data_IF_488175309043
#
_entry.id   IF_488175309043
#
_cell.length_a   1.000
_cell.length_b   1.000
_cell.length_c   1.000
_cell.angle_alpha   90.00
_cell.angle_beta   90.00
_cell.angle_gamma   90.00
#
_symmetry.space_group_name_H-M   'P 1'
#
loop_
_entity.id
_entity.type
_entity.pdbx_description
1 polymer ?
#
# COMPACT_ATOMS: atom_id res chain seq x y z
N UNK A 1 4.00 -28.69 14.83
CA UNK A 1 5.55 -28.65 14.90
C UNK A 1 5.69 -27.78 13.29
N UNK A 2 6.21 -26.33 13.40
CA UNK A 2 6.90 -25.72 12.86
C UNK A 2 8.10 -26.07 12.06
N UNK A 3 8.28 -27.14 10.34
CA UNK A 3 9.43 -27.08 9.65
C UNK A 3 9.77 -26.38 8.51
N UNK A 4 9.04 -25.87 8.43
CA UNK A 4 9.41 -24.33 7.16
C UNK A 4 9.07 -23.14 7.44
N UNK A 5 9.92 -22.62 7.48
CA UNK A 5 9.56 -20.45 8.01
C UNK A 5 10.00 -19.67 6.67
N UNK A 6 8.73 -19.05 5.98
CA UNK A 6 8.46 -17.60 4.90
C UNK A 6 8.85 -16.63 5.84
N UNK A 7 9.77 -15.50 5.45
CA UNK A 7 9.98 -14.40 5.71
C UNK A 7 10.10 -13.61 4.54
N UNK A 8 8.61 -12.79 4.51
CA UNK A 8 8.33 -11.84 3.35
C UNK A 8 8.93 -10.57 3.92
N UNK A 9 9.16 -9.57 2.96
CA UNK A 9 9.50 -8.79 3.26
C UNK A 9 11.17 -8.42 3.61
N UNK A 10 12.01 -9.38 4.25
CA UNK A 10 13.33 -9.83 4.84
C UNK A 10 13.75 -8.25 4.85
N UNK A 11 14.17 -7.82 3.81
CA UNK A 11 14.87 -6.46 3.73
C UNK A 11 14.26 -5.27 4.72
N UNK A 12 13.00 -5.48 4.58
CA UNK A 12 12.53 -4.14 5.30
C UNK A 12 12.73 -4.90 6.92
N UNK A 13 12.31 -5.78 7.07
CA UNK A 13 12.86 -6.33 8.52
C UNK A 13 14.11 -6.31 9.03
N UNK A 14 14.76 -6.29 8.27
CA UNK A 14 16.61 -6.01 8.60
C UNK A 14 16.86 -4.53 8.55
N UNK A 15 16.35 -3.24 7.57
CA UNK A 15 16.43 -1.90 7.65
C UNK A 15 15.65 -1.56 9.11
N UNK A 16 14.22 -2.33 9.55
CA UNK A 16 13.79 -1.93 10.73
C UNK A 16 14.30 -2.61 12.23
N UNK A 17 15.50 -2.87 12.07
CA UNK A 17 16.51 -3.15 12.76
C UNK A 17 15.49 -4.38 14.27
N UNK A 18 14.91 -5.26 13.39
CA UNK A 18 14.15 -6.18 14.11
C UNK A 18 14.63 -7.53 14.35
N UNK A 19 16.58 -7.32 14.47
CA UNK A 19 17.36 -8.41 14.13
C UNK A 19 17.05 -9.85 15.67
N UNK A 20 16.86 -8.83 16.46
CA UNK A 20 16.90 -9.22 17.74
C UNK A 20 15.34 -10.29 18.01
N UNK A 21 14.34 -9.65 17.92
CA UNK A 21 12.98 -10.23 17.50
C UNK A 21 12.98 -11.70 16.71
N UNK A 22 13.14 -11.49 15.41
CA UNK A 22 13.88 -12.33 14.21
C UNK A 22 14.77 -13.44 14.90
N UNK A 23 15.21 -13.19 15.64
CA UNK A 23 16.07 -14.09 16.11
C UNK A 23 15.85 -15.00 17.43
N UNK A 24 15.11 -14.30 17.88
CA UNK A 24 14.25 -15.23 19.25
C UNK A 24 13.22 -16.01 18.90
N UNK A 25 12.61 -15.54 17.56
CA UNK A 25 11.18 -16.14 17.36
C UNK A 25 11.55 -17.38 16.56
N UNK A 26 12.91 -17.02 15.70
CA UNK A 26 13.21 -18.51 14.92
C UNK A 26 13.99 -19.36 16.25
N UNK A 27 14.56 -18.45 17.03
CA UNK A 27 15.34 -19.81 17.84
C UNK A 27 13.89 -20.64 19.03
N UNK A 28 13.03 -19.77 18.49
CA UNK A 28 11.71 -20.88 19.43
C UNK A 28 11.28 -22.28 18.41
N UNK A 29 11.86 -22.25 16.89
CA UNK A 29 11.14 -23.18 16.49
C UNK A 29 12.65 -24.42 16.08
N UNK A 30 12.59 -24.99 17.04
CA UNK A 30 13.84 -26.25 17.37
C UNK A 30 13.28 -27.18 16.15
N UNK A 31 12.26 -27.03 15.52
CA UNK A 31 12.07 -28.16 14.21
C UNK A 31 12.34 -27.97 12.83
N UNK A 32 13.02 -26.76 13.21
CA UNK A 32 12.72 -25.80 11.66
C UNK A 32 13.77 -26.59 10.26
N UNK A 33 13.80 -26.90 9.47
CA UNK A 33 14.43 -27.32 8.60
C UNK A 33 14.90 -26.69 7.14
N UNK A 34 13.94 -25.56 7.39
CA UNK A 34 13.58 -25.09 5.94
C UNK A 34 13.20 -23.58 6.09
N UNK A 35 14.12 -22.82 5.68
CA UNK A 35 13.47 -21.14 5.69
C UNK A 35 13.96 -20.38 3.94
N UNK A 36 12.47 -19.97 3.80
CA UNK A 36 12.43 -19.23 2.43
C UNK A 36 12.55 -17.38 2.94
N UNK A 37 13.53 -16.89 2.48
CA UNK A 37 13.37 -15.36 2.26
C UNK A 37 12.70 -14.84 1.10
N UNK A 38 12.24 -14.03 1.34
CA UNK A 38 11.17 -13.10 -0.05
C UNK A 38 11.86 -11.81 0.58
N UNK A 39 12.22 -11.00 -0.52
CA UNK A 39 13.00 -9.65 -0.55
C UNK A 39 12.05 -9.03 -2.12
N UNK A 40 12.03 -7.98 -2.10
CA UNK A 40 12.23 -6.98 -3.20
C UNK A 40 13.35 -6.69 -3.59
N UNK A 41 14.56 -6.69 -3.15
CA UNK A 41 16.05 -5.74 -3.37
C UNK A 41 17.02 -6.47 -2.79
N UNK A 42 17.87 -6.90 -3.49
CA UNK A 42 19.03 -7.81 -3.33
C UNK A 42 19.73 -7.68 -1.58
N UNK A 43 19.54 -7.94 -0.38
CA UNK A 43 20.22 -7.99 1.23
C UNK A 43 21.49 -8.22 0.48
N UNK A 44 22.35 -7.05 0.54
CA UNK A 44 23.92 -7.17 0.89
C UNK A 44 24.16 -8.34 1.94
N UNK A 45 23.74 -8.24 2.88
CA UNK A 45 23.94 -9.29 3.99
C UNK A 45 22.95 -10.25 4.69
N UNK A 46 23.01 -11.14 4.41
CA UNK A 46 22.27 -12.46 5.04
C UNK A 46 22.33 -12.82 6.43
N UNK A 47 21.91 -12.18 7.60
CA UNK A 47 21.99 -12.68 9.42
C UNK A 47 22.40 -13.81 9.72
N UNK A 48 23.28 -14.21 10.36
CA UNK A 48 23.29 -15.15 10.82
C UNK A 48 22.21 -16.05 11.81
N UNK A 49 21.52 -15.23 12.02
CA UNK A 49 20.24 -15.73 12.68
C UNK A 49 19.19 -17.12 11.86
N UNK A 50 19.34 -15.86 10.41
CA UNK A 50 18.33 -16.37 9.25
C UNK A 50 18.97 -18.10 8.77
N UNK A 51 20.24 -18.36 9.62
CA UNK A 51 20.65 -19.75 9.33
C UNK A 51 20.99 -20.04 7.75
N UNK A 52 21.45 -19.02 7.18
CA UNK A 52 22.24 -19.24 5.93
C UNK A 52 23.82 -18.49 5.90
N UNK A 53 24.96 -19.05 5.32
CA UNK A 53 26.02 -18.63 5.92
C UNK A 53 27.28 -18.51 7.04
N UNK A 54 26.63 -19.68 7.83
CA UNK A 54 28.09 -19.24 8.95
C UNK A 54 28.48 -20.19 8.72
N UNK A 55 30.24 -20.13 8.70
CA UNK A 55 31.20 -20.81 8.71
C UNK A 55 31.59 -21.93 9.70
N UNK A 56 30.78 -22.32 10.83
CA UNK A 56 31.12 -22.71 12.11
C UNK A 56 30.44 -24.17 12.06
N UNK A 57 29.50 -24.28 10.64
CA UNK A 57 29.01 -25.96 11.15
C UNK A 57 29.28 -26.60 10.46
N UNK A 58 30.54 -27.53 10.41
CA UNK A 58 30.89 -28.67 9.56
C UNK A 58 29.73 -29.73 9.96
N UNK A 59 28.72 -29.69 9.61
CA UNK A 59 27.68 -30.70 9.66
C UNK A 59 27.79 -31.46 8.03
N UNK A 60 27.79 -32.32 7.76
CA UNK A 60 27.96 -33.02 5.85
C UNK A 60 26.77 -33.01 5.53
N UNK A 61 25.10 -31.85 5.77
CA UNK A 61 24.44 -31.75 4.99
C UNK A 61 24.34 -30.37 5.32
N UNK A 62 25.55 -29.60 4.51
CA UNK A 62 25.43 -28.08 4.38
C UNK A 62 24.49 -27.83 3.80
N UNK A 63 23.41 -26.53 4.31
CA UNK A 63 22.19 -26.29 3.95
C UNK A 63 22.44 -24.98 2.93
N UNK A 64 22.74 -25.69 1.33
CA UNK A 64 22.98 -24.92 0.01
C UNK A 64 22.41 -23.63 0.22
N UNK A 65 22.60 -22.63 0.05
CA UNK A 65 21.58 -21.37 -0.09
C UNK A 65 21.41 -21.28 -1.67
N UNK A 66 20.22 -21.32 -1.91
CA UNK A 66 20.02 -21.48 -3.03
C UNK A 66 19.24 -19.89 -3.34
N UNK A 67 20.02 -19.02 -4.07
CA UNK A 67 19.80 -17.29 -4.51
C UNK A 67 19.04 -17.64 -5.65
N UNK A 68 17.59 -17.32 -6.00
CA UNK A 68 16.82 -16.85 -7.04
C UNK A 68 16.53 -15.60 -7.17
N UNK A 69 17.23 -15.34 -8.05
CA UNK A 69 16.28 -13.56 -8.72
C UNK A 69 16.16 -13.30 -10.02
N UNK A 70 14.97 -12.50 -9.43
CA UNK A 70 13.58 -12.46 -10.16
C UNK A 70 13.42 -11.19 -10.11
N UNK A 71 14.57 -9.63 -9.76
CA UNK A 71 14.87 -9.31 -9.60
C UNK A 71 14.65 -8.42 -11.31
N UNK A 72 13.72 -7.79 -11.79
CA UNK A 72 13.72 -7.24 -13.15
C UNK A 72 13.78 -6.07 -13.19
N UNK A 73 13.96 -4.78 -13.36
CA UNK A 73 13.99 -3.57 -13.12
C UNK A 73 12.86 -2.82 -13.96
N UNK A 74 12.92 -3.42 -15.23
CA UNK A 74 11.93 -3.25 -15.96
C UNK A 74 10.43 -4.06 -16.32
N UNK A 75 10.48 -4.87 -15.13
CA UNK A 75 8.94 -5.74 -15.39
C UNK A 75 7.78 -4.76 -15.38
N UNK A 76 7.96 -3.68 -14.44
CA UNK A 76 6.84 -2.84 -14.13
C UNK A 76 6.79 -1.66 -15.55
N UNK A 77 7.94 -1.37 -15.85
CA UNK A 77 8.10 -0.27 -16.73
C UNK A 77 7.31 -0.10 -17.81
N UNK A 78 6.86 -1.07 -18.40
CA UNK A 78 6.10 -0.79 -19.86
C UNK A 78 4.64 -1.28 -19.81
N UNK A 79 3.99 -1.42 -18.28
CA UNK A 79 2.88 -1.34 -17.71
C UNK A 79 2.26 -0.34 -16.83
N UNK A 80 3.75 0.58 -16.75
CA UNK A 80 2.88 1.60 -15.63
C UNK A 80 2.73 3.17 -16.90
N UNK A 81 1.84 3.99 -16.94
CA UNK A 81 1.95 4.61 -16.93
C UNK A 81 2.12 6.37 -16.35
N UNK A 82 2.86 7.20 -16.58
CA UNK A 82 4.09 7.64 -15.30
C UNK A 82 3.34 9.35 -16.14
N UNK A 83 2.95 9.93 -15.12
CA UNK A 83 2.29 11.80 -15.20
C UNK A 83 2.88 12.64 -14.29
N UNK A 84 3.11 13.67 -14.56
CA UNK A 84 3.70 14.61 -13.80
C UNK A 84 2.09 15.90 -13.87
N UNK A 85 1.76 16.16 -12.17
CA UNK A 85 0.74 17.44 -12.17
C UNK A 85 1.96 18.40 -11.37
N UNK A 86 1.85 20.00 -12.61
CA UNK A 86 2.43 20.77 -11.87
C UNK A 86 1.33 21.97 -10.89
N UNK A 87 2.15 21.54 -9.46
CA UNK A 87 0.85 22.35 -8.33
C UNK A 87 1.81 23.71 -8.89
N UNK A 88 0.53 24.93 -8.74
CA UNK A 88 0.93 26.36 -9.08
C UNK A 88 1.61 26.89 -7.56
N UNK A 89 1.09 25.85 -6.90
CA UNK A 89 1.53 26.73 -5.27
C UNK A 89 2.11 25.54 -4.62
N UNK A 90 3.10 26.25 -3.83
CA UNK A 90 3.85 25.20 -2.65
C UNK A 90 2.80 24.12 -1.65
N UNK A 91 1.98 24.37 -1.47
CA UNK A 91 1.14 23.86 -1.06
C UNK A 91 -0.28 22.88 -1.87
N UNK A 92 0.14 21.78 -2.60
CA UNK A 92 -0.24 21.08 -3.20
C UNK A 92 -2.23 20.26 -2.73
N UNK A 93 -2.44 20.70 -1.90
CA UNK A 93 -3.65 19.96 -1.61
C UNK A 93 -4.45 20.38 -2.68
N UNK A 94 -5.07 21.81 -3.16
CA UNK A 94 -5.86 22.29 -4.19
C UNK A 94 -5.56 20.88 -5.60
N UNK A 95 -4.18 21.04 -5.61
CA UNK A 95 -3.87 20.47 -6.81
C UNK A 95 -4.52 18.46 -6.82
N UNK A 96 -4.29 17.89 -5.83
CA UNK A 96 -4.85 17.15 -5.33
C UNK A 96 -6.40 16.86 -5.60
N UNK A 97 -7.23 17.75 -4.77
CA UNK A 97 -8.25 17.67 -5.04
C UNK A 97 -8.64 17.88 -6.29
N UNK A 98 -8.22 18.67 -7.16
CA UNK A 98 -8.13 18.57 -8.72
C UNK A 98 -7.93 17.31 -9.37
N UNK A 99 -7.08 16.52 -9.09
CA UNK A 99 -6.82 16.20 -9.78
C UNK A 99 -7.80 14.59 -9.86
N UNK A 100 -8.11 14.33 -8.26
CA UNK A 100 -8.48 13.20 -7.68
C UNK A 100 -10.06 13.52 -8.37
N UNK A 101 -10.42 14.61 -8.32
CA UNK A 101 -12.20 14.94 -9.31
C UNK A 101 -12.10 14.75 -10.58
N UNK A 102 -10.83 14.61 -11.56
CA UNK A 102 -10.59 14.66 -12.63
C UNK A 102 -10.79 13.33 -12.79
N UNK A 103 -9.93 12.01 -11.99
CA UNK A 103 -10.20 10.64 -12.19
C UNK A 103 -11.08 10.00 -11.31
N UNK A 104 -12.34 10.80 -11.20
CA UNK A 104 -13.26 10.52 -10.98
C UNK A 104 -13.60 9.28 -9.73
N UNK A 105 -14.08 8.26 -9.83
CA UNK A 105 -14.51 7.08 -9.21
C UNK A 105 -13.84 5.92 -9.21
N UNK A 106 -12.37 5.80 -9.94
CA UNK A 106 -11.60 5.18 -9.94
C UNK A 106 -10.49 4.96 -8.37
N UNK A 107 -10.40 3.66 -8.86
CA UNK A 107 -9.74 2.78 -7.22
C UNK A 107 -8.14 3.84 -7.29
N UNK A 108 -7.67 4.64 -6.56
CA UNK A 108 -6.89 5.33 -6.29
C UNK A 108 -6.37 5.50 -4.50
N UNK A 109 -4.62 5.18 -4.65
CA UNK A 109 -4.15 5.66 -3.26
C UNK A 109 -2.70 6.47 -3.41
N UNK A 110 -3.37 7.64 -2.30
CA UNK A 110 -2.66 8.56 -2.65
C UNK A 110 -1.41 8.71 -1.06
N UNK A 111 -0.16 8.28 -1.92
CA UNK A 111 1.03 8.21 -0.84
C UNK A 111 1.49 9.62 -0.17
N UNK A 112 1.78 9.84 1.65
CA UNK A 112 1.93 10.53 1.77
C UNK A 112 3.12 10.27 2.79
N UNK A 113 4.47 10.84 2.89
CA UNK A 113 5.61 10.40 3.46
C UNK A 113 5.46 10.63 5.03
N UNK A 114 4.63 11.16 5.60
CA UNK A 114 4.30 11.66 7.35
C UNK A 114 2.41 11.28 7.77
N UNK A 115 2.53 10.86 8.71
CA UNK A 115 1.04 10.03 9.21
C UNK A 115 0.65 11.50 8.96
N UNK A 116 0.55 12.86 9.69
CA UNK A 116 0.61 14.06 9.82
C UNK A 116 0.15 14.69 8.44
N UNK A 117 0.72 14.13 7.83
CA UNK A 117 0.42 14.74 6.16
C UNK A 117 -1.04 13.89 5.47
N UNK A 118 -1.30 12.47 5.97
CA UNK A 118 -2.39 11.64 5.49
C UNK A 118 -3.63 12.26 6.14
N UNK A 119 -3.35 12.67 7.75
CA UNK A 119 -4.04 13.30 8.27
C UNK A 119 -5.03 14.25 7.79
N UNK A 120 -4.01 15.16 7.55
CA UNK A 120 -4.17 16.71 6.72
C UNK A 120 -4.66 16.41 5.41
N UNK A 121 -4.01 15.85 4.93
CA UNK A 121 -4.48 16.13 3.46
C UNK A 121 -6.20 15.51 3.39
N UNK A 122 -6.42 14.24 4.43
CA UNK A 122 -7.98 13.72 4.62
C UNK A 122 -8.40 14.62 4.91
N UNK A 123 -8.27 15.33 5.73
CA UNK A 123 -9.12 16.52 6.33
C UNK A 123 -9.73 17.31 5.55
N UNK A 124 -8.50 17.85 4.40
CA UNK A 124 -9.17 18.72 3.41
C UNK A 124 -9.79 18.53 2.48
N UNK A 125 -9.75 17.31 2.44
CA UNK A 125 -10.76 16.59 1.14
C UNK A 125 -12.16 16.44 1.80
N UNK A 126 -11.74 15.94 3.22
CA UNK A 126 -13.62 15.57 3.75
C UNK A 126 -14.21 17.28 4.03
N UNK A 127 -13.86 17.80 4.12
CA UNK A 127 -13.76 19.60 4.28
C UNK A 127 -14.66 19.88 3.07
N UNK A 128 -13.99 19.62 1.92
CA UNK A 128 -14.37 19.67 0.38
C UNK A 128 -15.93 18.59 0.11
N UNK A 129 -16.14 18.31 0.83
CA UNK A 129 -17.48 16.60 0.97
C UNK A 129 -16.99 15.85 -0.11
N UNK A 130 -15.08 15.63 -0.37
CA UNK A 130 -15.15 14.29 -1.12
C UNK A 130 -14.65 13.34 -0.29
N UNK A 131 -15.22 12.45 -1.08
CA UNK A 131 -15.16 10.39 -0.29
C UNK A 131 -13.81 10.47 -0.39
N UNK A 132 -13.40 10.10 0.57
CA UNK A 132 -12.07 9.34 1.08
C UNK A 132 -11.85 8.90 2.28
N UNK A 133 -10.53 7.56 2.41
CA UNK A 133 -10.58 7.06 3.79
C UNK A 133 -8.81 7.76 3.98
N UNK A 134 -8.30 7.28 5.36
CA UNK A 134 -6.88 7.22 5.57
C UNK A 134 -6.83 6.13 6.31
N UNK A 135 -5.13 5.81 5.84
CA UNK A 135 -4.58 4.87 6.49
C UNK A 135 -3.17 5.02 6.62
N UNK A 136 -3.09 4.59 8.04
CA UNK A 136 -1.60 4.76 8.52
C UNK A 136 -1.03 4.15 9.93
N UNK A 137 -0.27 3.89 10.42
CA UNK A 137 -0.11 3.39 11.57
C UNK A 137 -0.41 3.70 12.75
N UNK A 138 -0.46 5.03 12.97
CA UNK A 138 -1.34 5.62 14.31
C UNK A 138 -3.05 5.49 14.25
N UNK A 139 -3.27 4.72 13.24
CA UNK A 139 -4.90 4.54 13.44
C UNK A 139 -5.34 3.42 14.15
N UNK A 140 -6.43 3.18 15.35
CA UNK A 140 -6.63 1.88 15.39
C UNK A 140 -7.15 0.73 14.75
N UNK A 141 -6.70 -0.19 15.28
CA UNK A 141 -6.98 -1.41 14.44
C UNK A 141 -8.00 -1.38 13.45
N UNK A 142 -9.44 -1.53 14.45
CA UNK A 142 -10.75 -1.15 13.80
C UNK A 142 -11.20 -0.33 13.06
N UNK A 143 -10.59 0.80 13.04
CA UNK A 143 -10.80 2.64 12.01
C UNK A 143 -9.99 1.97 10.64
N UNK A 144 -8.64 1.01 10.72
CA UNK A 144 -8.14 0.25 9.81
C UNK A 144 -8.20 -0.20 8.51
N UNK A 145 -9.59 -1.47 10.09
CA UNK A 145 -10.04 -2.36 8.68
C UNK A 145 -11.29 -1.93 8.17
N UNK A 146 -11.61 -0.76 9.38
CA UNK A 146 -13.23 -0.25 8.17
C UNK A 146 -12.51 0.59 7.27
N UNK A 147 -11.50 1.39 6.81
CA UNK A 147 -10.87 1.98 5.60
C UNK A 147 -10.86 0.59 5.06
N UNK A 148 -10.02 -0.01 5.06
CA UNK A 148 -10.05 -1.09 3.81
C UNK A 148 -11.34 -1.82 3.35
N UNK A 149 -12.06 -1.69 4.38
CA UNK A 149 -13.71 -2.53 3.75
C UNK A 149 -13.97 -1.76 3.02
N UNK A 150 -14.47 -0.75 3.59
CA UNK A 150 -14.69 0.76 2.56
C UNK A 150 -14.33 0.39 1.23
N UNK A 151 -12.51 0.62 0.66
CA UNK A 151 -12.09 0.43 -0.31
C UNK A 151 -12.10 -0.59 -1.52
N UNK A 152 -12.04 -1.84 -0.32
CA UNK A 152 -12.39 -3.50 -1.27
C UNK A 152 -13.79 -3.14 -1.69
N UNK A 153 -14.71 -2.79 -0.88
CA UNK A 153 -15.97 -3.24 -1.55
C UNK A 153 -16.76 -1.67 -2.19
N UNK A 154 -15.54 -0.75 -2.90
CA UNK A 154 -15.88 0.22 -3.78
C UNK A 154 -16.69 1.41 -3.13
N UNK A 155 -17.05 1.57 -1.80
CA UNK A 155 -17.42 2.52 -0.94
C UNK A 155 -16.77 3.26 -0.79
N UNK A 156 -15.82 3.75 -0.84
CA UNK A 156 -14.28 4.51 -1.12
C UNK A 156 -13.69 4.02 -2.06
N UNK A 157 -13.14 5.06 -2.79
CA UNK A 157 -12.74 5.04 -4.06
C UNK A 157 -10.98 5.70 -3.87
N UNK A 158 -10.74 6.54 -2.96
CA UNK A 158 -9.62 7.32 -2.26
C UNK A 158 -9.45 6.49 -1.30
N UNK A 159 -7.93 6.37 -1.04
CA UNK A 159 -7.42 5.94 0.33
C UNK A 159 -5.89 6.76 0.43
N UNK A 160 -6.28 7.62 1.32
CA UNK A 160 -4.60 8.73 1.79
C UNK A 160 -4.03 7.60 3.08
N UNK A 161 -2.41 7.02 2.19
CA UNK A 161 -1.63 6.20 3.44
C UNK A 161 -0.21 6.89 3.06
N UNK A 162 0.53 6.33 4.33
CA UNK A 162 2.30 5.93 4.36
C UNK A 162 2.42 5.21 3.72
N UNK A 163 3.67 5.29 3.24
CA UNK A 163 4.41 4.02 2.49
C UNK A 163 4.32 2.72 3.79
N UNK A 164 4.52 2.81 5.03
CA UNK A 164 4.75 1.56 5.80
C UNK A 164 3.48 1.15 6.59
N UNK A 165 2.32 1.83 6.43
CA UNK A 165 1.25 1.31 6.05
C UNK A 165 0.37 1.01 4.97
N UNK A 166 0.81 0.94 4.21
CA UNK A 166 0.54 0.50 2.86
C UNK A 166 1.79 -1.05 2.34
N UNK A 167 2.28 -1.21 2.57
CA UNK A 167 2.96 -2.56 3.09
C UNK A 167 2.01 -3.67 3.03
N UNK A 168 2.30 -4.97 2.47
CA UNK A 168 1.46 -6.26 2.89
C UNK A 168 0.00 -5.97 2.48
N UNK A 169 -0.38 -4.79 2.20
CA UNK A 169 -2.31 -4.85 1.82
C UNK A 169 -2.18 -5.59 0.75
N UNK A 170 -2.98 -6.39 0.46
CA UNK A 170 -3.63 -7.33 -0.22
C UNK A 170 -4.70 -6.00 -0.77
N UNK A 171 -4.64 -5.22 -1.93
CA UNK A 171 -5.49 -4.89 -1.95
C UNK A 171 -5.71 -4.79 -3.77
N UNK A 172 -6.54 -5.58 -4.41
CA UNK A 172 -6.69 -6.07 -5.49
C UNK A 172 -7.35 -4.88 -6.50
N UNK A 173 -6.88 -4.13 -7.62
CA UNK A 173 -7.12 -3.54 -8.45
C UNK A 173 -6.80 -2.17 -8.55
N UNK A 174 -5.90 -1.45 -7.96
CA UNK A 174 -5.82 -0.14 -7.71
C UNK A 174 -4.97 -0.09 -8.99
N UNK A 175 -5.89 1.41 -9.79
CA UNK A 175 -6.16 1.87 -10.88
C UNK A 175 -4.78 2.75 -11.27
N UNK A 176 -4.81 3.85 -10.11
CA UNK A 176 -4.14 4.92 -9.52
C UNK A 176 -3.42 5.13 -8.52
N UNK A 177 -1.91 5.47 -8.83
CA UNK A 177 -1.15 6.13 -7.45
C UNK A 177 -0.89 7.31 -7.69
N UNK A 178 -1.13 8.06 -6.67
CA UNK A 178 -0.38 9.21 -6.72
C UNK A 178 0.64 10.04 -5.58
N UNK A 179 1.50 10.38 -5.94
CA UNK A 179 2.36 10.84 -4.95
C UNK A 179 2.28 12.00 -4.42
N UNK A 180 1.56 12.05 -3.48
CA UNK A 180 1.65 13.71 -2.81
C UNK A 180 2.55 14.41 -2.25
N UNK A 181 3.48 13.41 -1.48
CA UNK A 181 4.85 13.60 -1.58
C UNK A 181 6.03 13.01 -2.38
N UNK A 182 6.62 12.84 -3.04
CA UNK A 182 7.79 12.36 -3.61
C UNK A 182 8.25 11.06 -2.63
N UNK A 183 8.50 10.04 -3.23
CA UNK A 183 9.10 8.92 -2.79
C UNK A 183 10.54 9.30 -2.55
N UNK A 184 10.85 9.08 -0.99
CA UNK A 184 11.98 9.70 -0.62
C UNK A 184 13.26 8.59 -0.84
N UNK A 185 12.85 7.34 -1.86
CA UNK A 185 14.30 6.71 -2.48
C UNK A 185 13.47 5.57 -3.39
N UNK A 186 14.62 5.24 -4.27
CA UNK A 186 13.90 4.16 -5.81
C UNK A 186 13.13 3.08 -5.08
N UNK A 187 13.62 2.63 -4.47
CA UNK A 187 12.53 1.32 -3.56
C UNK A 187 11.10 1.79 -2.87
N UNK A 188 10.89 2.80 -2.13
CA UNK A 188 9.91 3.33 -2.09
C UNK A 188 8.78 3.81 -3.34
N UNK A 189 9.66 4.29 -4.14
CA UNK A 189 8.91 4.34 -5.81
C UNK A 189 8.65 2.88 -6.42
N UNK A 190 9.16 2.28 -6.25
CA UNK A 190 9.01 0.98 -6.89
C UNK A 190 7.81 0.18 -5.99
N UNK A 191 7.52 0.46 -4.67
CA UNK A 191 6.73 -0.37 -3.44
C UNK A 191 5.58 0.64 -3.86
N UNK A 192 5.17 1.54 -3.96
CA UNK A 192 4.08 2.26 -4.41
C UNK A 192 3.91 2.20 -5.38
N UNK A 193 4.32 2.22 -7.05
CA UNK A 193 4.25 1.76 -7.98
C UNK A 193 3.85 -0.08 -8.03
N UNK A 194 4.38 -0.42 -7.55
CA UNK A 194 3.77 -2.15 -7.45
C UNK A 194 2.44 -2.01 -6.87
N UNK A 195 1.77 -1.10 -6.51
CA UNK A 195 0.12 -1.18 -6.05
C UNK A 195 -0.61 -1.43 -7.18
N UNK A 196 -0.22 -0.32 -7.96
CA UNK A 196 -0.92 -0.69 -9.68
C UNK A 196 0.13 -1.58 -10.78
N UNK A 197 -0.69 -1.69 -11.11
CA UNK A 197 -0.39 -2.22 -12.84
C UNK A 197 0.26 -4.15 -12.44
N UNK A 198 -0.88 -4.78 -11.66
CA UNK A 198 0.09 -6.06 -11.04
C UNK A 198 -1.09 -6.56 -12.01
N UNK A 199 0.02 -7.95 -12.27
CA UNK A 199 -0.50 -9.16 -13.24
C UNK A 199 -0.34 -8.86 -14.53
N UNK A 200 -1.55 -8.36 -15.13
CA UNK A 200 -1.10 -8.18 -17.24
C UNK A 200 -2.23 -6.88 -16.59
N UNK A 201 -2.45 -6.20 -15.96
CA UNK A 201 -3.17 -4.69 -16.00
C UNK A 201 -2.27 -3.47 -15.69
N UNK A 202 -2.92 -2.70 -16.78
CA UNK A 202 -1.77 -1.06 -17.05
C UNK A 202 -2.45 -0.40 -15.54
N UNK A 203 -1.70 0.07 -15.40
CA UNK A 203 -1.84 1.38 -14.13
C UNK A 203 -0.98 2.42 -14.03
N UNK A 204 -2.09 3.42 -13.48
CA UNK A 204 -1.55 5.18 -13.65
C UNK A 204 -0.74 5.58 -12.45
N UNK A 205 0.51 6.09 -12.57
CA UNK A 205 1.15 6.52 -11.10
C UNK A 205 0.95 8.30 -11.42
N UNK A 206 0.87 9.31 -10.87
CA UNK A 206 0.94 10.49 -11.02
C UNK A 206 1.95 11.13 -9.58
N UNK A 207 2.80 12.06 -10.25
CA UNK A 207 3.65 12.77 -9.37
C UNK A 207 3.22 13.90 -9.56
N UNK A 208 2.77 14.63 -7.96
CA UNK A 208 2.81 16.09 -8.14
C UNK A 208 3.67 17.15 -7.52
N UNK A 209 4.46 18.13 -8.29
CA UNK A 209 5.21 18.24 -8.13
C UNK A 209 5.21 19.98 -8.04
N UNK A 210 5.32 20.89 -6.93
CA UNK A 210 5.20 21.98 -7.05
C UNK A 210 6.25 22.86 -7.77
N UNK A 211 6.53 23.84 -7.59
CA UNK A 211 7.94 24.72 -8.37
C UNK A 211 9.16 24.57 -7.67
N UNK A 212 9.28 24.13 -6.62
CA UNK A 212 10.44 23.74 -5.49
C UNK A 212 11.13 22.21 -5.61
N UNK A 213 10.34 21.31 -6.14
CA UNK A 213 10.27 19.64 -6.44
C UNK A 213 11.02 19.54 -7.20
N UNK A 214 12.09 19.15 -8.13
CA UNK A 214 12.75 18.47 -8.88
C UNK A 214 12.25 16.61 -8.93
N UNK A 215 11.98 15.95 -10.33
CA UNK A 215 11.85 14.59 -10.17
C UNK A 215 13.59 14.06 -9.94
N UNK A 216 13.69 12.82 -8.95
CA UNK A 216 14.18 12.47 -8.25
C UNK A 216 15.23 11.72 -8.97
N UNK A 217 16.77 11.36 -9.23
CA UNK A 217 17.05 10.73 -10.18
C UNK A 217 16.58 9.50 -10.62
N UNK A 218 16.38 8.57 -9.39
CA UNK A 218 16.07 7.29 -9.32
C UNK A 218 15.03 7.30 -10.32
N UNK A 219 13.92 7.75 -10.74
CA UNK A 219 12.97 8.40 -11.74
C UNK A 219 13.87 8.31 -13.12
N UNK A 220 14.07 7.44 -13.96
CA UNK A 220 15.06 7.21 -15.31
C UNK A 220 14.03 7.68 -15.98
N UNK A 221 12.49 7.00 -15.99
CA UNK A 221 11.13 7.55 -17.17
C UNK A 221 11.34 8.66 -17.08
N UNK A 222 11.15 9.49 -18.35
CA UNK A 222 10.25 11.13 -17.90
C UNK A 222 8.80 10.99 -18.03
N UNK A 223 8.30 11.25 -17.08
CA UNK A 223 6.80 11.30 -17.08
C UNK A 223 6.48 11.98 -18.10
N UNK A 224 5.04 11.68 -18.38
CA UNK A 224 4.13 12.74 -19.43
C UNK A 224 3.59 13.66 -18.71
N UNK A 225 3.45 14.85 -19.27
CA UNK A 225 2.82 16.12 -18.60
C UNK A 225 1.26 15.63 -18.61
N UNK A 226 0.77 15.66 -17.18
CA UNK A 226 -1.10 15.85 -17.03
C UNK A 226 -1.42 17.44 -16.94
N UNK A 227 -2.53 17.75 -17.81
CA UNK A 227 -3.03 19.04 -17.52
C UNK A 227 -4.47 18.88 -16.63
N UNK A 228 -4.72 19.71 -15.51
CA UNK A 228 -5.49 20.15 -15.35
C UNK A 228 -6.18 20.91 -15.81
N UNK A 229 -7.67 20.27 -15.78
CA UNK A 229 -9.05 21.11 -16.84
C UNK A 229 -9.00 22.58 -15.72
N UNK A 230 -9.13 23.88 -16.61
CA UNK A 230 -9.17 25.15 -15.84
C UNK A 230 -10.75 25.09 -14.70
N UNK A 231 -11.51 24.27 -15.51
CA UNK A 231 -13.06 24.07 -15.01
C UNK A 231 -12.87 22.91 -13.87
N UNK A 232 -12.83 23.39 -12.17
CA UNK A 232 -13.03 22.06 -11.42
C UNK A 232 -14.23 21.00 -11.43
N UNK A 233 -14.04 20.20 -12.05
CA UNK A 233 -15.18 18.65 -11.93
C UNK A 233 -15.52 18.65 -10.13
N UNK A 234 -16.80 18.11 -10.27
CA UNK A 234 -17.24 18.15 -8.68
C UNK A 234 -16.80 16.45 -7.79
N UNK A 235 -16.65 16.07 -7.14
CA UNK A 235 -16.44 14.82 -6.53
C UNK A 235 -17.35 13.85 -7.17
N UNK A 236 -16.84 12.78 -7.46
CA UNK A 236 -17.82 11.40 -7.82
C UNK A 236 -18.22 10.64 -6.76
N UNK A 237 -19.33 10.09 -6.05
CA UNK A 237 -19.52 9.56 -5.39
C UNK A 237 -20.05 8.28 -5.74
N UNK A 238 -19.60 7.21 -4.59
CA UNK A 238 -19.89 5.66 -4.82
C UNK A 238 -21.70 5.77 -4.50
N UNK A 239 -22.15 4.69 -5.40
CA UNK A 239 -23.60 4.31 -5.30
C UNK A 239 -23.86 3.07 -4.25
N UNK A 240 -22.32 2.62 -4.20
CA UNK A 240 -22.39 1.61 -2.54
C UNK A 240 -21.98 2.67 -1.41
N UNK A 241 -22.87 1.75 -0.43
CA UNK A 241 -22.69 2.67 1.03
C UNK A 241 -22.09 0.93 2.11
N UNK A 242 -21.21 1.32 2.70
CA UNK A 242 -20.58 -0.04 4.00
C UNK A 242 -21.00 0.38 5.04
N UNK A 243 -22.46 -0.57 4.98
CA UNK A 243 -23.09 -0.68 6.81
C UNK A 243 -22.10 -1.64 7.44
N UNK A 244 -21.56 -1.01 9.18
CA UNK A 244 -20.55 -1.79 9.98
C UNK A 244 -21.80 -2.04 11.02
N UNK A 245 -21.82 -3.35 11.31
CA UNK A 245 -22.24 -3.46 12.70
C UNK A 245 -21.13 -4.29 13.41
N UNK A 246 -20.91 -3.86 14.46
CA UNK A 246 -20.15 -3.75 15.46
C UNK A 246 -20.21 -5.15 16.96
N UNK A 247 -21.54 -5.90 16.09
CA UNK A 247 -22.03 -7.41 17.07
C UNK A 247 -22.13 -8.12 16.04
N UNK A 248 -22.08 -9.68 16.67
CA UNK A 248 -22.02 -10.72 15.61
C UNK A 248 -22.52 -11.56 16.74
N UNK A 249 -22.50 -13.36 16.03
CA UNK A 249 -22.30 -14.32 16.77
C UNK A 249 -22.31 -14.40 18.07
N UNK A 250 -21.48 -13.78 18.91
CA UNK A 250 -21.23 -13.78 20.47
C UNK A 250 -22.17 -12.51 20.87
N UNK A 251 -23.01 -12.16 20.30
CA UNK A 251 -23.89 -11.18 20.93
C UNK A 251 -25.69 -11.94 20.23
N UNK A 252 -24.84 -13.07 19.94
CA UNK A 252 -26.29 -13.73 19.31
C UNK A 252 -27.13 -12.91 18.41
N UNK A 253 -26.11 -12.35 16.85
CA UNK A 253 -26.62 -11.94 16.00
C UNK A 253 -26.23 -12.69 14.91
N UNK A 254 -26.91 -13.18 14.18
CA UNK A 254 -26.77 -14.18 12.82
C UNK A 254 -26.71 -13.22 11.36
N UNK A 255 -26.01 -13.76 10.26
CA UNK A 255 -25.89 -13.05 9.09
C UNK A 255 -27.31 -13.39 8.30
N UNK A 256 -28.18 -14.14 9.16
CA UNK A 256 -30.01 -14.22 8.30
C UNK A 256 -30.29 -12.91 9.27
N UNK A 257 -30.59 -12.78 10.53
CA UNK A 257 -30.96 -12.14 11.31
C UNK A 257 -30.59 -10.38 10.64
N UNK A 258 -29.41 -10.17 9.88
CA UNK A 258 -28.97 -9.11 9.41
C UNK A 258 -29.75 -8.55 8.25
N UNK A 259 -29.74 -10.14 7.42
CA UNK A 259 -30.41 -9.78 6.09
C UNK A 259 -31.98 -9.35 6.04
N UNK A 260 -32.46 -10.44 7.16
CA UNK A 260 -33.68 -10.22 7.19
C UNK A 260 -34.07 -8.94 7.86
N UNK A 261 -33.47 -8.39 8.74
CA UNK A 261 -33.88 -7.19 9.04
C UNK A 261 -33.79 -5.97 7.73
N UNK A 262 -32.54 -6.22 6.65
CA UNK A 262 -32.41 -5.11 5.80
C UNK A 262 -33.42 -5.54 5.00
N UNK A 263 -34.07 -6.57 4.41
CA UNK A 263 -35.39 -6.63 3.78
C UNK A 263 -36.91 -6.54 4.26
N UNK A 264 -36.65 -6.68 5.25
CA UNK A 264 -37.93 -6.50 6.64
C UNK A 264 -38.37 -5.01 6.53
N UNK A 265 -37.06 -4.81 7.63
CA UNK A 265 -37.41 -3.42 7.81
C UNK A 265 -36.60 -2.41 7.07
N UNK A 266 -35.67 -2.37 6.39
CA UNK A 266 -34.80 -1.51 5.44
C UNK A 266 -35.34 -1.29 4.17
N UNK A 267 -36.22 -2.14 3.91
CA UNK A 267 -36.67 -1.20 2.34
C UNK A 267 -35.62 -2.36 1.40
N UNK A 268 -34.82 -2.63 1.55
CA UNK A 268 -33.70 -3.21 0.43
C UNK A 268 -34.47 -4.42 -0.16
N UNK A 269 -34.58 -4.32 -1.69
CA UNK A 269 -35.20 -5.22 -2.52
C UNK A 269 -33.97 -6.53 -2.62
#
# INVERSE_FOLDING_TARGET
TVTTLVIDEFDKCLEFGFHDEMAEVIGQLPSLKKRILLSATDAEEIPQFAGVGGEDQLSADSSRLVKLNFLDPDALAPRLKLHKVVSPEKDKLETLYNLLCVLGYHSTLVFCNYRESVERVTGYLQAKKFPCDMFHGGMEQPDRERALYKFRNGSCAVLISTDLAARGLDIPGIENVVHYHLPVNEEAYTHRNGRTARMNAEGVAYLILNAEETIPEYITREPDEFFLPEVAKKPVRSEWVTLTINRGKRDKLSKKDVVGFLFQKGGLE
#
